data_IF_342043749777
#
_entry.id   IF_342043749777
#
_cell.length_a   1.000
_cell.length_b   1.000
_cell.length_c   1.000
_cell.angle_alpha   90.00
_cell.angle_beta   90.00
_cell.angle_gamma   90.00
#
_symmetry.space_group_name_H-M   'P 1'
#
loop_
_entity.id
_entity.type
_entity.pdbx_description
1 polymer ?
#
# COMPACT_ATOMS: atom_id res chain seq x y z
N UNK A 1 -15.73 -11.67 -0.43
CA UNK A 1 -15.38 -12.22 -1.82
C UNK A 1 -13.72 -12.93 -1.41
N UNK A 2 -13.38 -13.64 -1.70
CA UNK A 2 -11.72 -14.23 -1.63
C UNK A 2 -11.21 -12.99 -2.49
N UNK A 3 -9.49 -12.77 -2.02
CA UNK A 3 -9.07 -12.08 -2.64
C UNK A 3 -8.01 -13.11 -3.59
N UNK A 4 -8.21 -12.73 -5.05
CA UNK A 4 -7.55 -13.52 -6.06
C UNK A 4 -5.95 -12.42 -6.19
N UNK A 5 -5.04 -13.04 -6.16
CA UNK A 5 -3.83 -11.90 -6.11
C UNK A 5 -3.36 -11.61 -7.65
N UNK A 6 -3.05 -10.76 -8.20
CA UNK A 6 -2.60 -10.18 -9.30
C UNK A 6 -1.88 -11.43 -10.39
N UNK A 7 -2.16 -11.81 -11.22
CA UNK A 7 -1.41 -13.07 -11.87
C UNK A 7 -0.87 -12.69 -13.60
N UNK A 8 0.41 -13.04 -14.14
CA UNK A 8 -0.19 -13.85 -15.58
C UNK A 8 -0.92 -14.64 -15.99
N UNK A 9 -1.33 -15.93 -15.31
CA UNK A 9 -1.70 -17.30 -15.40
C UNK A 9 -2.91 -17.16 -14.93
N UNK A 10 -4.13 -15.93 -14.62
CA UNK A 10 -5.61 -15.47 -14.35
C UNK A 10 -6.04 -14.97 -15.77
N UNK A 11 -7.16 -15.34 -15.89
CA UNK A 11 -8.29 -14.25 -16.86
C UNK A 11 -8.64 -13.09 -16.07
N UNK A 12 -8.47 -13.58 -14.92
CA UNK A 12 -9.62 -12.45 -13.83
C UNK A 12 -8.86 -12.22 -12.22
N UNK A 13 -8.40 -11.22 -12.08
CA UNK A 13 -7.91 -11.05 -10.47
C UNK A 13 -8.60 -9.84 -9.95
N UNK A 14 -8.19 -9.49 -8.39
CA UNK A 14 -8.12 -8.27 -7.77
C UNK A 14 -7.39 -6.91 -8.65
N UNK A 15 -7.92 -6.17 -9.40
CA UNK A 15 -6.90 -5.36 -9.76
C UNK A 15 -6.06 -4.44 -8.79
N UNK A 16 -4.75 -4.22 -9.36
CA UNK A 16 -4.09 -3.58 -8.64
C UNK A 16 -4.29 -2.07 -8.19
N UNK A 17 -5.41 -1.10 -9.14
CA UNK A 17 -5.59 0.03 -9.13
C UNK A 17 -7.16 0.27 -8.10
N UNK A 18 -8.17 -0.77 -8.51
CA UNK A 18 -9.43 -0.37 -8.02
C UNK A 18 -9.83 -1.52 -7.36
N UNK A 19 -9.03 -2.54 -7.03
CA UNK A 19 -8.86 -3.73 -5.82
C UNK A 19 -10.46 -4.27 -6.66
N UNK A 20 -10.79 -4.15 -7.16
CA UNK A 20 -12.18 -4.92 -7.72
C UNK A 20 -11.78 -6.56 -8.28
N UNK A 21 -12.30 -7.33 -8.35
CA UNK A 21 -11.94 -8.65 -9.07
C UNK A 21 -12.85 -8.71 -10.30
N UNK A 22 -12.04 -8.43 -11.12
CA UNK A 22 -12.31 -7.98 -12.71
C UNK A 22 -11.63 -9.14 -13.52
N UNK A 23 -11.89 -9.12 -14.70
CA UNK A 23 -11.60 -9.28 -16.21
C UNK A 23 -9.82 -8.62 -16.89
N UNK A 24 -9.68 -9.63 -16.97
CA UNK A 24 -7.99 -8.57 -17.60
C UNK A 24 -7.85 -8.88 -18.77
N UNK A 25 -7.79 -7.95 -19.83
CA UNK A 25 -7.73 -7.89 -21.75
C UNK A 25 -6.06 -8.02 -21.73
N UNK A 26 -5.12 -8.85 -22.19
CA UNK A 26 -3.85 -8.98 -22.14
C UNK A 26 -3.36 -8.40 -23.34
N UNK A 27 -1.89 -7.85 -23.66
CA UNK A 27 -1.45 -7.44 -24.36
C UNK A 27 0.04 -7.42 -24.66
N UNK A 28 0.55 -8.00 -25.61
CA UNK A 28 2.20 -8.15 -25.77
C UNK A 28 2.80 -6.43 -26.25
N UNK A 29 3.70 -6.33 -25.86
CA UNK A 29 4.31 -4.80 -26.05
C UNK A 29 5.59 -4.97 -27.10
N UNK A 30 5.08 -4.02 -28.05
CA UNK A 30 6.10 -3.77 -29.02
C UNK A 30 7.06 -2.43 -28.68
N UNK A 31 8.02 -2.97 -29.54
CA UNK A 31 9.34 -1.96 -29.78
C UNK A 31 9.53 -1.00 -30.89
N UNK A 32 9.86 0.36 -31.19
CA UNK A 32 10.40 0.78 -32.23
C UNK A 32 11.41 1.66 -31.72
N UNK A 33 13.07 1.32 -32.83
CA UNK A 33 13.68 1.96 -32.44
C UNK A 33 13.15 3.75 -33.02
N UNK A 34 13.86 4.02 -32.08
CA UNK A 34 13.63 6.27 -31.44
C UNK A 34 14.99 6.58 -33.02
N UNK A 35 14.88 7.83 -33.43
CA UNK A 35 15.78 8.32 -34.31
C UNK A 35 16.78 9.08 -33.27
N UNK A 36 17.88 9.02 -33.31
CA UNK A 36 18.81 9.41 -32.27
C UNK A 36 18.02 11.30 -32.28
N UNK A 37 17.80 11.77 -32.34
CA UNK A 37 17.05 13.15 -31.70
C UNK A 37 15.98 13.00 -31.77
N UNK A 38 15.23 12.46 -30.91
CA UNK A 38 13.72 12.49 -30.62
C UNK A 38 13.53 11.89 -29.38
N UNK A 39 13.56 12.73 -27.97
CA UNK A 39 12.84 12.74 -27.10
C UNK A 39 11.03 12.49 -27.07
N UNK A 40 10.75 11.64 -27.95
CA UNK A 40 9.21 11.34 -28.07
C UNK A 40 9.06 9.64 -28.71
N UNK A 41 8.33 9.63 -27.46
CA UNK A 41 7.81 7.92 -27.38
C UNK A 41 6.70 7.96 -28.17
N UNK A 42 6.27 7.82 -29.39
CA UNK A 42 5.04 8.09 -30.40
C UNK A 42 4.65 6.23 -29.83
N UNK A 43 3.42 5.98 -29.25
CA UNK A 43 3.24 4.39 -28.81
C UNK A 43 3.00 3.27 -29.82
N UNK A 44 3.55 1.95 -29.81
CA UNK A 44 3.23 1.06 -30.23
C UNK A 44 3.39 0.11 -29.61
N UNK A 45 2.20 -0.65 -29.83
CA UNK A 45 1.78 -1.82 -28.93
C UNK A 45 1.00 -2.80 -29.93
N UNK A 46 1.98 -3.72 -30.05
CA UNK A 46 1.06 -4.89 -30.82
C UNK A 46 1.80 -6.27 -30.23
N UNK A 47 1.16 -7.21 -29.26
CA UNK A 47 1.36 -8.24 -29.01
C UNK A 47 2.00 -9.43 -29.27
N UNK A 48 3.13 -9.97 -28.67
CA UNK A 48 3.83 -11.30 -29.45
C UNK A 48 3.89 -12.66 -29.11
N UNK A 49 4.75 -12.76 -28.30
CA UNK A 49 4.98 -13.44 -27.03
C UNK A 49 5.46 -13.46 -26.05
N UNK A 50 5.00 -14.41 -25.08
CA UNK A 50 5.38 -14.46 -23.64
C UNK A 50 6.04 -15.62 -23.58
N UNK A 51 7.41 -15.41 -23.42
CA UNK A 51 8.03 -16.55 -22.65
C UNK A 51 8.75 -16.35 -21.28
N UNK A 52 8.11 -17.46 -20.54
CA UNK A 52 8.55 -17.32 -19.02
C UNK A 52 10.08 -17.23 -18.71
N UNK A 53 10.42 -16.40 -17.64
CA UNK A 53 11.81 -16.68 -17.14
C UNK A 53 12.70 -15.92 -17.77
N UNK A 54 12.43 -15.26 -18.70
CA UNK A 54 13.76 -14.52 -19.36
C UNK A 54 13.85 -12.88 -19.09
N UNK A 55 15.04 -12.29 -19.42
CA UNK A 55 15.17 -11.01 -19.58
C UNK A 55 13.81 -10.40 -20.65
N UNK A 56 13.52 -9.23 -20.69
CA UNK A 56 13.02 -8.67 -21.57
C UNK A 56 14.13 -8.58 -23.03
N UNK A 57 13.54 -9.49 -24.19
CA UNK A 57 14.67 -8.42 -25.18
C UNK A 57 13.50 -8.59 -26.82
N UNK A 58 14.17 -7.82 -27.84
CA UNK A 58 13.77 -7.60 -28.74
C UNK A 58 13.78 -8.76 -29.53
N UNK A 59 12.95 -9.36 -30.37
CA UNK A 59 12.35 -9.88 -31.49
C UNK A 59 11.61 -9.37 -32.63
N UNK A 60 11.89 -10.14 -34.06
CA UNK A 60 11.86 -9.35 -34.99
C UNK A 60 10.19 -10.16 -35.07
N UNK A 61 8.83 -9.70 -35.89
CA UNK A 61 7.69 -10.27 -35.92
C UNK A 61 7.53 -10.49 -37.46
N UNK A 62 7.31 -11.95 -37.67
CA UNK A 62 7.22 -12.47 -39.13
C UNK A 62 6.69 -12.08 -39.69
N UNK A 63 5.56 -10.59 -39.55
CA UNK A 63 4.68 -10.08 -40.75
C UNK A 63 4.66 -8.74 -40.73
N UNK A 64 5.40 -7.86 -41.78
CA UNK A 64 5.23 -6.55 -41.24
C UNK A 64 6.18 -5.54 -41.60
N UNK A 65 6.46 -4.34 -41.69
CA UNK A 65 7.16 -3.98 -42.34
C UNK A 65 7.73 -3.12 -40.48
N UNK A 66 9.03 -3.73 -40.14
CA UNK A 66 9.51 -2.78 -38.84
C UNK A 66 8.54 -3.12 -37.68
N UNK A 67 8.06 -4.13 -36.98
CA UNK A 67 7.24 -4.10 -36.40
C UNK A 67 8.21 -5.50 -35.08
N UNK A 68 8.78 -4.69 -34.54
CA UNK A 68 9.71 -5.31 -33.32
C UNK A 68 8.66 -5.52 -31.90
N UNK A 69 8.96 -6.90 -31.39
CA UNK A 69 7.88 -7.42 -29.98
C UNK A 69 8.59 -7.38 -28.82
N UNK A 70 8.61 -7.02 -27.49
CA UNK A 70 9.13 -7.35 -26.79
C UNK A 70 8.97 -8.43 -26.05
N UNK A 71 9.69 -9.38 -25.92
CA UNK A 71 9.40 -10.59 -24.76
C UNK A 71 9.30 -10.12 -23.74
N UNK A 72 8.97 -11.60 -22.78
CA UNK A 72 8.45 -11.31 -21.35
C UNK A 72 8.05 -10.20 -20.74
N UNK A 73 7.63 -9.33 -21.80
CA UNK A 73 7.15 -8.00 -21.25
C UNK A 73 5.24 -8.26 -22.18
N UNK A 74 4.43 -7.83 -20.81
CA UNK A 74 3.44 -7.99 -21.63
C UNK A 74 2.01 -6.82 -20.16
N UNK A 75 0.84 -6.51 -20.96
CA UNK A 75 -0.08 -5.20 -20.80
C UNK A 75 -0.96 -5.94 -20.30
N UNK A 76 -1.62 -5.58 -19.12
CA UNK A 76 -3.19 -5.85 -18.85
C UNK A 76 -3.65 -5.01 -18.80
N UNK A 77 -5.22 -4.65 -18.99
CA UNK A 77 -6.10 -3.83 -19.25
C UNK A 77 -6.96 -4.11 -18.23
N UNK A 78 -7.79 -3.38 -16.95
CA UNK A 78 -8.16 -3.63 -15.93
C UNK A 78 -9.88 -3.53 -16.83
N UNK A 79 -10.94 -3.94 -16.77
CA UNK A 79 -11.95 -4.06 -17.52
C UNK A 79 -13.29 -2.91 -16.74
N UNK A 80 -13.05 -3.13 -15.62
CA UNK A 80 -13.77 -2.36 -14.29
C UNK A 80 -13.24 -0.64 -14.23
N UNK A 81 -11.82 -0.36 -14.01
CA UNK A 81 -11.58 0.81 -14.20
C UNK A 81 -10.66 1.23 -15.74
N UNK A 82 -10.16 0.58 -16.35
CA UNK A 82 -9.79 0.52 -17.70
C UNK A 82 -8.04 1.19 -17.60
N UNK A 83 -7.82 1.22 -16.33
CA UNK A 83 -6.00 1.15 -16.26
C UNK A 83 -5.16 -0.07 -16.52
N UNK A 84 -4.12 0.25 -17.05
CA UNK A 84 -3.18 -0.56 -18.08
C UNK A 84 -2.06 -1.01 -16.50
N UNK A 85 -1.84 -2.40 -16.26
CA UNK A 85 -0.75 -2.88 -15.38
C UNK A 85 0.15 -3.33 -16.57
N UNK A 86 1.52 -2.97 -16.18
CA UNK A 86 2.49 -3.69 -16.88
C UNK A 86 3.41 -4.68 -16.07
N UNK A 87 3.76 -5.94 -17.11
CA UNK A 87 4.27 -6.92 -16.36
C UNK A 87 5.98 -7.09 -17.08
N UNK A 88 6.40 -7.86 -15.94
CA UNK A 88 7.75 -8.31 -16.82
C UNK A 88 7.78 -9.70 -15.88
N UNK A 89 8.24 -10.65 -16.99
CA UNK A 89 7.82 -11.96 -15.92
C UNK A 89 6.20 -12.29 -15.88
N UNK A 90 6.53 -12.64 -14.69
CA UNK A 90 5.13 -12.74 -13.84
C UNK A 90 4.81 -11.77 -12.83
N UNK A 91 6.21 -10.34 -12.73
CA UNK A 91 5.91 -9.72 -11.64
C UNK A 91 5.14 -7.96 -12.16
N UNK A 92 4.57 -7.66 -11.62
CA UNK A 92 4.00 -6.19 -11.79
C UNK A 92 5.01 -5.48 -12.05
N UNK A 93 5.38 -4.71 -13.30
CA UNK A 93 6.55 -3.90 -13.33
C UNK A 93 5.56 -2.64 -12.95
N UNK A 94 4.74 -2.27 -13.20
CA UNK A 94 3.94 -0.70 -13.10
C UNK A 94 2.56 -1.09 -13.32
N UNK A 95 1.62 -0.64 -12.29
CA UNK A 95 1.67 0.15 -11.25
C UNK A 95 2.97 -0.32 -10.20
N UNK A 96 3.80 0.30 -9.45
CA UNK A 96 4.54 -0.17 -8.28
C UNK A 96 3.52 0.05 -7.08
N UNK A 97 2.80 -0.73 -6.97
CA UNK A 97 1.52 -1.28 -6.05
C UNK A 97 2.18 -2.25 -4.74
N UNK A 98 2.27 -1.71 -4.05
CA UNK A 98 3.08 -2.71 -3.01
C UNK A 98 1.88 -3.94 -2.72
N UNK A 99 2.10 -4.72 -2.36
CA UNK A 99 1.44 -6.16 -2.28
C UNK A 99 1.25 -6.22 -0.61
N UNK A 100 1.07 -4.79 0.12
CA UNK A 100 0.67 -4.40 1.95
C UNK A 100 -1.04 -4.07 1.34
N UNK A 101 -1.61 -4.70 2.54
CA UNK A 101 -2.63 -4.15 2.51
C UNK A 101 -3.03 -2.64 2.41
N UNK A 102 -4.27 -2.32 1.98
CA UNK A 102 -4.48 -1.17 1.70
C UNK A 102 -4.50 0.02 2.67
N UNK A 103 -3.90 1.10 2.96
CA UNK A 103 -3.56 2.11 3.80
C UNK A 103 -5.30 2.70 4.10
N UNK A 104 -5.26 2.83 5.46
CA UNK A 104 -6.83 3.20 6.34
C UNK A 104 -7.38 4.48 5.48
N UNK A 105 -8.58 4.85 5.02
CA UNK A 105 -8.97 5.71 4.08
C UNK A 105 -8.55 6.90 4.95
N UNK A 106 -8.60 7.37 6.55
CA UNK A 106 -8.41 8.65 7.16
C UNK A 106 -6.84 8.98 7.55
N UNK A 107 -6.04 7.63 7.25
CA UNK A 107 -4.58 7.84 7.01
C UNK A 107 -4.21 9.28 6.80
N UNK A 108 -3.56 10.20 7.90
CA UNK A 108 -2.97 11.29 7.40
C UNK A 108 -1.90 11.09 6.04
N UNK A 109 -1.86 12.13 5.27
CA UNK A 109 -0.90 12.29 4.00
C UNK A 109 0.42 12.06 4.55
N UNK A 110 0.85 12.57 5.56
CA UNK A 110 2.19 12.36 5.95
C UNK A 110 2.65 10.77 6.08
N UNK A 111 1.68 10.60 6.73
CA UNK A 111 1.97 8.77 7.63
C UNK A 111 1.33 8.02 6.09
N UNK A 112 0.58 8.36 5.57
CA UNK A 112 0.05 7.88 4.41
C UNK A 112 1.29 7.19 3.26
N UNK A 113 2.03 8.46 2.98
CA UNK A 113 3.36 8.74 2.00
C UNK A 113 4.15 7.15 2.40
N UNK A 114 4.83 7.46 4.14
CA UNK A 114 5.72 6.57 4.48
C UNK A 114 5.08 5.14 4.38
N UNK A 115 4.08 5.02 4.27
CA UNK A 115 3.14 3.88 4.29
C UNK A 115 2.78 3.28 2.79
N UNK A 116 3.28 3.92 1.73
CA UNK A 116 2.51 3.40 -0.08
C UNK A 116 4.00 3.42 -0.49
N UNK A 117 5.05 4.07 0.24
CA UNK A 117 6.55 3.86 0.05
C UNK A 117 6.75 2.47 0.71
N UNK A 118 6.86 2.27 1.95
CA UNK A 118 6.92 1.29 2.59
C UNK A 118 6.28 -0.19 1.43
N UNK A 119 5.28 -0.24 1.51
CA UNK A 119 4.31 -0.72 0.55
C UNK A 119 4.81 -1.63 -0.91
N UNK A 120 5.24 -0.15 -1.36
CA UNK A 120 6.21 -0.81 -2.60
C UNK A 120 7.71 -1.34 -2.57
N UNK A 121 8.26 -1.31 -1.44
CA UNK A 121 9.80 -2.24 -1.08
C UNK A 121 8.92 -3.53 -0.04
N UNK A 122 8.44 -3.91 0.20
CA UNK A 122 7.69 -4.68 1.20
C UNK A 122 8.56 -6.43 0.69
N UNK A 123 8.30 -6.61 -0.71
CA UNK A 123 8.54 -7.99 -1.36
C UNK A 123 10.28 -7.85 -1.58
N UNK A 124 10.51 -6.77 -1.63
CA UNK A 124 12.11 -6.47 -2.34
C UNK A 124 12.82 -6.27 -0.66
N UNK A 125 12.38 -5.34 0.39
CA UNK A 125 13.51 -5.25 1.58
C UNK A 125 12.05 -4.99 2.61
N UNK A 126 12.03 -6.42 3.39
CA UNK A 126 10.98 -6.26 4.38
C UNK A 126 11.55 -5.69 5.78
N UNK A 127 12.79 -5.80 5.54
CA UNK A 127 13.54 -4.68 6.92
C UNK A 127 12.74 -3.38 6.59
N UNK A 128 13.38 -2.94 5.48
CA UNK A 128 13.25 -1.45 4.91
C UNK A 128 11.79 -1.06 4.79
N UNK A 129 11.14 -1.81 4.65
CA UNK A 129 9.35 -1.35 4.80
C UNK A 129 9.18 -1.52 6.30
N UNK A 130 9.69 -2.35 7.16
CA UNK A 130 9.33 -2.32 8.65
C UNK A 130 10.08 -0.93 9.21
N UNK A 131 11.33 -0.56 8.95
CA UNK A 131 11.70 0.85 8.81
C UNK A 131 10.86 2.24 8.79
N UNK A 132 10.20 2.09 7.75
CA UNK A 132 9.30 3.15 7.36
C UNK A 132 8.27 3.09 8.06
N UNK A 133 7.85 2.07 8.65
CA UNK A 133 6.10 1.96 9.21
C UNK A 133 6.66 2.28 10.47
N UNK A 134 7.87 1.68 11.07
CA UNK A 134 8.26 2.33 12.50
C UNK A 134 8.31 4.38 12.67
N UNK A 135 9.06 4.73 11.20
CA UNK A 135 8.34 6.29 11.15
C UNK A 135 6.82 6.85 10.92
N UNK A 136 6.48 5.96 10.40
CA UNK A 136 5.02 6.41 10.21
C UNK A 136 4.18 6.51 11.83
N UNK A 137 4.67 5.50 12.31
CA UNK A 137 4.24 5.10 14.17
C UNK A 137 4.34 6.53 14.40
N UNK A 138 5.62 7.03 14.34
CA UNK A 138 6.84 7.99 15.20
C UNK A 138 5.79 9.06 14.64
N UNK A 139 5.34 10.02 13.01
CA UNK A 139 4.34 10.73 12.58
C UNK A 139 3.30 10.42 13.67
N UNK A 140 2.96 9.68 13.20
CA UNK A 140 1.19 9.38 14.07
C UNK A 140 1.27 9.90 15.60
N UNK A 141 2.49 8.96 16.44
CA UNK A 141 2.07 9.54 17.35
C UNK A 141 2.19 11.15 17.74
N UNK A 142 3.01 12.27 16.94
CA UNK A 142 2.67 13.61 16.68
C UNK A 142 1.54 13.90 16.47
N UNK A 143 0.44 13.51 15.67
CA UNK A 143 -0.81 13.97 15.12
C UNK A 143 -1.28 13.19 16.34
N UNK A 144 -1.19 12.55 17.23
CA UNK A 144 -1.97 12.27 18.25
C UNK A 144 -1.64 13.25 19.41
N UNK A 145 -0.82 14.03 19.23
CA UNK A 145 -0.30 15.30 20.34
C UNK A 145 0.72 14.99 20.85
N UNK A 146 2.00 14.01 20.58
CA UNK A 146 2.73 14.31 21.39
C UNK A 146 3.88 14.55 20.44
N UNK A 147 4.90 14.76 20.92
CA UNK A 147 6.13 15.39 20.14
C UNK A 147 6.86 14.50 19.42
N UNK A 148 6.59 13.38 19.41
CA UNK A 148 7.28 12.94 17.82
C UNK A 148 8.62 12.35 17.95
N UNK A 149 9.53 12.69 19.01
CA UNK A 149 11.13 12.73 18.93
C UNK A 149 11.49 11.49 19.82
N UNK A 150 10.38 10.50 20.46
CA UNK A 150 10.96 9.09 21.33
C UNK A 150 9.97 8.16 21.07
N UNK A 151 9.42 7.81 20.49
CA UNK A 151 8.18 6.19 20.50
C UNK A 151 7.90 5.90 21.50
N UNK A 152 8.85 5.50 22.69
CA UNK A 152 8.50 4.77 23.77
C UNK A 152 8.02 5.81 25.02
N UNK A 153 8.49 7.14 24.58
CA UNK A 153 7.98 7.82 25.94
C UNK A 153 6.71 8.46 25.45
N UNK A 154 6.48 8.89 24.10
CA UNK A 154 5.18 9.46 23.27
C UNK A 154 4.42 7.82 23.39
N UNK A 155 4.53 6.92 23.84
CA UNK A 155 3.54 5.60 23.87
C UNK A 155 3.04 5.92 25.38
N UNK A 156 4.73 6.05 25.99
CA UNK A 156 3.99 6.00 27.82
C UNK A 156 3.09 7.39 28.05
N UNK A 157 3.47 8.17 27.27
CA UNK A 157 2.50 9.47 27.74
C UNK A 157 1.01 9.30 27.01
N UNK A 158 1.09 8.41 25.73
CA UNK A 158 -0.68 8.58 25.24
C UNK A 158 -1.71 7.23 26.58
N UNK A 159 -0.51 6.41 27.24
CA UNK A 159 -1.27 5.20 27.86
C UNK A 159 -1.78 6.30 29.26
N UNK A 160 -0.58 7.16 29.94
CA UNK A 160 -1.38 8.44 30.38
C UNK A 160 -2.43 8.79 30.43
N UNK A 161 -2.61 9.56 29.18
CA UNK A 161 -3.87 9.57 28.48
C UNK A 161 -5.00 9.54 28.50
N UNK A 162 -4.62 7.75 28.59
CA UNK A 162 -6.34 6.68 28.22
C UNK A 162 -6.02 6.14 27.27
N UNK A 163 -5.10 5.99 26.74
CA UNK A 163 -5.22 5.34 25.16
C UNK A 163 -5.41 3.56 25.51
N UNK A 164 -6.23 2.83 24.37
CA UNK A 164 -6.65 1.70 24.57
C UNK A 164 -5.55 0.54 25.27
N UNK A 165 -5.66 -0.08 25.82
CA UNK A 165 -3.96 -1.07 25.87
C UNK A 165 -3.91 -2.12 24.99
N UNK A 166 -5.06 -2.27 23.95
CA UNK A 166 -4.80 -3.21 22.91
C UNK A 166 -4.40 -1.80 21.95
N UNK A 167 -4.23 -0.62 21.29
CA UNK A 167 -3.69 -0.10 20.98
C UNK A 167 -2.41 0.39 21.22
N UNK A 168 -2.01 0.26 22.63
CA UNK A 168 -0.70 -0.11 23.33
C UNK A 168 0.24 -0.89 22.78
N UNK A 169 -0.88 -2.18 22.45
CA UNK A 169 0.04 -3.10 22.62
C UNK A 169 0.54 -3.08 20.92
N UNK A 170 -0.11 -2.67 19.84
CA UNK A 170 0.26 -2.74 18.53
C UNK A 170 1.00 -1.51 18.52
N UNK A 171 1.18 -0.20 18.90
CA UNK A 171 2.16 0.72 18.65
C UNK A 171 3.56 -0.05 18.98
N UNK A 172 3.49 -0.35 20.54
CA UNK A 172 4.81 -1.43 21.00
C UNK A 172 5.21 -2.53 20.11
N UNK A 173 4.48 -3.57 19.70
CA UNK A 173 5.32 -4.12 18.62
C UNK A 173 5.45 -3.60 17.49
N UNK A 174 5.46 -2.45 16.94
CA UNK A 174 5.92 -2.14 15.57
C UNK A 174 7.06 -1.58 16.08
N UNK A 175 6.95 -0.53 16.95
CA UNK A 175 8.53 -0.21 17.60
C UNK A 175 9.01 -1.39 18.15
N UNK A 176 9.06 -2.03 18.74
CA UNK A 176 10.15 -3.16 18.78
C UNK A 176 10.55 -3.82 17.70
N UNK A 177 9.12 -4.55 16.64
CA UNK A 177 10.11 -5.38 15.33
C UNK A 177 10.66 -3.86 14.36
N UNK A 178 10.11 -2.83 14.33
CA UNK A 178 10.56 -1.90 13.36
C UNK A 178 12.41 -1.29 13.56
N UNK A 179 12.05 -1.13 15.18
CA UNK A 179 13.70 -0.96 15.80
C UNK A 179 14.73 -2.29 15.33
N UNK A 180 14.23 -3.16 15.22
CA UNK A 180 15.08 -4.70 15.25
C UNK A 180 15.40 -4.58 13.62
N UNK A 181 14.41 -3.78 12.77
CA UNK A 181 14.98 -3.69 11.42
C UNK A 181 16.14 -2.90 11.29
N UNK A 182 16.17 -1.45 11.85
CA UNK A 182 17.67 -1.10 11.66
C UNK A 182 18.70 -1.22 12.48
N UNK A 183 18.62 -2.19 13.66
CA UNK A 183 19.48 -2.10 14.50
C UNK A 183 20.00 -4.15 14.67
N UNK A 184 20.93 -4.76 14.02
CA UNK A 184 21.38 -6.06 14.35
C UNK A 184 20.32 -6.58 15.92
N UNK A 185 19.78 -6.92 15.76
CA UNK A 185 19.19 -7.53 16.80
C UNK A 185 18.71 -9.09 17.33
N UNK A 186 17.47 -9.37 18.05
CA UNK A 186 16.98 -10.23 18.26
C UNK A 186 16.34 -10.97 17.28
N UNK A 187 15.82 -9.91 16.28
CA UNK A 187 14.75 -10.05 14.78
C UNK A 187 15.73 -10.05 13.47
N UNK A 188 15.50 -11.08 12.86
CA UNK A 188 16.50 -10.89 11.78
C UNK A 188 14.76 -10.70 10.51
N UNK A 189 14.79 -9.15 9.89
CA UNK A 189 13.62 -9.33 9.11
C UNK A 189 14.22 -9.20 7.85
N UNK A 190 15.49 -9.69 7.29
CA UNK A 190 15.76 -9.60 6.47
C UNK A 190 14.88 -10.43 4.79
N UNK A 191 14.48 -11.67 5.66
CA UNK A 191 13.68 -12.26 4.57
C UNK A 191 12.12 -12.73 5.31
N UNK A 192 11.96 -11.90 6.45
CA UNK A 192 10.65 -12.02 7.21
C UNK A 192 9.13 -11.03 6.54
N UNK A 193 9.14 -11.63 5.39
CA UNK A 193 7.91 -10.42 4.60
C UNK A 193 6.29 -10.45 5.54
N UNK A 194 6.09 -11.91 6.39
CA UNK A 194 5.19 -12.10 7.12
C UNK A 194 5.17 -10.95 8.22
N UNK A 195 6.11 -11.30 8.97
CA UNK A 195 6.43 -10.14 9.71
C UNK A 195 6.47 -8.34 10.02
N UNK A 196 6.39 -8.15 8.66
CA UNK A 196 6.96 -6.77 7.81
C UNK A 196 5.58 -6.36 7.78
N UNK A 197 4.66 -7.36 6.81
CA UNK A 197 3.37 -7.21 6.09
C UNK A 197 2.33 -7.14 7.66
N UNK A 198 2.80 -7.97 8.62
CA UNK A 198 2.40 -7.52 9.62
C UNK A 198 2.16 -5.88 10.85
N UNK A 199 2.69 -5.43 10.27
CA UNK A 199 3.05 -4.34 10.72
C UNK A 199 2.33 -2.73 10.24
N UNK A 200 2.14 -3.32 8.99
CA UNK A 200 1.25 -2.22 7.98
C UNK A 200 -0.39 -2.78 8.84
N UNK A 201 -0.75 -3.93 9.00
CA UNK A 201 -2.10 -4.12 9.72
C UNK A 201 -1.92 -3.97 11.08
N UNK A 202 -1.14 -3.44 11.68
CA UNK A 202 -1.16 -2.94 13.09
C UNK A 202 -1.46 -1.43 12.96
N UNK A 203 -0.52 -0.94 12.16
CA UNK A 203 -0.66 0.51 11.80
C UNK A 203 -2.30 0.87 11.26
N UNK A 204 -2.93 0.22 10.41
CA UNK A 204 -3.77 0.20 9.97
C UNK A 204 -5.07 0.11 11.68
N UNK A 205 -5.27 -0.42 11.90
CA UNK A 205 -5.66 -0.76 13.51
C UNK A 205 -5.66 0.45 14.06
N UNK A 206 -4.15 0.85 14.76
CA UNK A 206 -3.82 2.16 15.13
C UNK A 206 -4.85 3.18 14.42
N UNK A 207 -4.66 3.78 13.25
CA UNK A 207 -5.35 4.72 12.63
C UNK A 207 -6.74 4.67 13.15
N UNK A 208 -7.69 3.28 12.66
CA UNK A 208 -8.76 2.83 12.61
C UNK A 208 -9.31 3.20 14.23
N UNK A 209 -8.35 2.60 15.02
CA UNK A 209 -8.91 2.98 16.81
C UNK A 209 -8.71 4.96 17.16
N UNK A 210 -7.66 5.32 16.25
CA UNK A 210 -7.36 6.90 16.77
C UNK A 210 -7.68 7.65 16.51
N UNK A 211 -7.76 7.65 14.91
CA UNK A 211 -8.24 8.60 14.06
C UNK A 211 -9.91 8.38 13.38
N UNK A 212 -9.96 7.30 13.08
CA UNK A 212 -11.45 7.15 12.15
C UNK A 212 -12.76 6.80 12.68
N UNK A 213 -12.47 5.75 13.98
CA UNK A 213 -13.82 5.60 15.39
C UNK A 213 -13.93 7.02 15.53
N UNK A 214 -12.92 7.73 16.44
CA UNK A 214 -14.00 8.81 16.80
C UNK A 214 -14.42 9.63 15.81
N UNK A 215 -13.61 9.83 14.68
CA UNK A 215 -14.00 10.81 13.70
C UNK A 215 -15.46 10.65 13.29
N UNK A 216 -15.80 8.84 13.50
CA UNK A 216 -17.01 8.65 12.67
C UNK A 216 -17.96 8.82 13.86
N UNK A 217 -17.76 8.70 14.91
CA UNK A 217 -18.85 8.82 16.47
C UNK A 217 -18.73 10.56 16.56
N UNK A 218 -18.05 11.03 16.24
CA UNK A 218 -18.09 12.42 16.01
C UNK A 218 -19.43 12.96 15.41
N UNK A 219 -19.04 12.80 13.87
CA UNK A 219 -19.97 12.83 12.87
C UNK A 219 -21.61 12.32 12.99
N UNK A 220 -21.79 11.35 13.72
CA UNK A 220 -23.13 10.54 13.84
C UNK A 220 -23.31 11.88 14.71
N UNK A 221 -22.49 11.75 15.78
CA UNK A 221 -23.57 12.62 17.00
C UNK A 221 -24.03 14.02 16.98
N UNK A 222 -22.75 14.22 15.62
CA UNK A 222 -23.12 16.09 15.16
C UNK A 222 -24.67 15.81 14.47
N UNK A 223 -24.89 14.93 13.97
CA UNK A 223 -26.03 14.50 13.32
C UNK A 223 -27.41 14.54 14.12
N UNK A 224 -27.32 14.39 15.28
CA UNK A 224 -28.26 14.68 16.25
C UNK A 224 -29.12 15.90 16.19
N UNK A 225 -30.52 15.69 16.64
CA UNK A 225 -31.37 16.69 16.75
C UNK A 225 -31.07 17.62 17.87
N UNK A 226 -31.43 18.85 17.02
CA UNK A 226 -30.61 19.36 18.83
C UNK A 226 -31.26 19.51 20.05
N UNK A 227 -32.46 18.87 20.28
CA UNK A 227 -33.19 18.66 21.50
C UNK A 227 -32.50 17.79 22.08
N UNK A 228 -31.93 16.54 21.19
CA UNK A 228 -31.72 15.44 21.65
C UNK A 228 -30.64 15.79 22.46
N UNK A 229 -29.60 16.80 21.89
CA UNK A 229 -28.12 17.26 22.17
C UNK A 229 -28.47 17.61 23.68
N UNK A 230 -29.01 18.72 23.66
CA UNK A 230 -29.57 19.37 24.71
C UNK A 230 -29.79 18.63 26.07
N UNK A 231 -31.01 17.48 25.73
CA UNK A 231 -31.13 16.84 26.66
C UNK A 231 -29.91 15.52 27.42
N UNK A 232 -29.00 15.58 26.20
CA UNK A 232 -27.38 14.83 26.63
C UNK A 232 -26.83 15.60 27.60
N UNK A 233 -26.71 16.75 27.18
CA UNK A 233 -25.98 17.80 28.43
C UNK A 233 -26.54 17.98 29.75
N UNK A 234 -28.17 18.07 29.57
CA UNK A 234 -28.79 18.38 30.69
C UNK A 234 -28.71 17.15 31.36
N UNK A 235 -28.14 15.70 31.17
CA UNK A 235 -28.18 14.60 31.52
C UNK A 235 -26.52 14.85 32.80
N UNK A 236 -25.39 14.92 31.51
CA UNK A 236 -23.87 14.95 31.84
C UNK A 236 -23.71 15.67 33.17
N UNK A 237 -24.16 16.85 32.29
CA UNK A 237 -24.58 18.28 33.69
C UNK A 237 -24.30 18.06 35.31
N UNK A 238 -25.69 17.21 35.64
CA UNK A 238 -25.80 16.28 37.01
C UNK A 238 -25.09 15.07 37.38
N UNK A 239 -24.30 14.62 36.43
CA UNK A 239 -23.41 13.56 37.13
C UNK A 239 -22.42 14.41 37.48
#
# INVERSE_FOLDING_TARGET
MNYVPPSVRETAFNCPYCRAFSHQEWFGLGARELPKAQNAVDGLVNALSYQQENAPTLFELKHGQNNIGVSSALASRCVSCNKITIWVNNSIAYPQTGEAPAANPDMPDDIRRDYDEASTILDQSPRGAAALIRLAIQKLCKELGQPGKNINDDIGALVKGGLDPRVQQALDAVRVIGNSAVHPGQIDLRDDRATAETLFKLLNLVVDKTISEPKHVAEVFASLPEGAVKAIEKRDSKA
#
